data_IF_255382829369
#
_entry.id   IF_255382829369
#
_cell.length_a   1.000
_cell.length_b   1.000
_cell.length_c   1.000
_cell.angle_alpha   90.00
_cell.angle_beta   90.00
_cell.angle_gamma   90.00
#
_symmetry.space_group_name_H-M   'P 1'
#
loop_
_entity.id
_entity.type
_entity.pdbx_description
1 polymer ?
#
# COMPACT_ATOMS: atom_id res chain seq x y z
N UNK A 1 4.39 -7.10 -12.25
CA UNK A 1 3.92 -6.87 -10.85
C UNK A 1 4.11 -7.73 -9.98
N UNK A 2 3.76 -7.42 -8.63
CA UNK A 2 3.44 -8.59 -7.45
C UNK A 2 2.01 -8.21 -7.19
N UNK A 3 1.29 -8.72 -6.82
CA UNK A 3 0.16 -8.11 -5.76
C UNK A 3 0.99 -7.77 -4.52
N UNK A 4 0.60 -6.86 -3.96
CA UNK A 4 0.90 -6.43 -2.63
C UNK A 4 -0.05 -5.95 -1.36
N UNK A 5 0.12 -6.66 -0.04
CA UNK A 5 -0.80 -6.00 0.75
C UNK A 5 -0.13 -4.60 1.28
N UNK A 6 -0.29 -3.14 1.70
CA UNK A 6 0.26 -2.65 2.32
C UNK A 6 -0.63 -2.05 3.54
N UNK A 7 -0.25 -2.15 4.55
CA UNK A 7 -0.10 -2.18 5.77
C UNK A 7 0.08 -0.48 6.04
N UNK A 8 -1.42 0.37 7.10
CA UNK A 8 -0.90 1.62 7.17
C UNK A 8 -0.54 1.79 9.01
N UNK A 9 -0.01 2.55 9.49
CA UNK A 9 0.25 2.81 10.96
C UNK A 9 -1.26 3.39 11.58
N UNK A 10 -1.05 2.71 12.64
CA UNK A 10 -2.49 3.05 13.60
C UNK A 10 -2.73 4.72 13.60
N UNK A 11 -2.09 5.42 13.39
CA UNK A 11 -2.50 7.12 13.49
C UNK A 11 -2.71 7.69 12.40
N UNK A 12 -2.90 6.74 11.22
CA UNK A 12 -2.98 7.30 9.95
C UNK A 12 -4.98 7.96 9.86
N UNK A 13 -5.16 8.99 10.13
CA UNK A 13 -6.19 9.50 9.92
C UNK A 13 -7.05 9.98 8.42
N UNK A 14 -5.98 9.46 7.55
CA UNK A 14 -6.33 10.05 6.28
C UNK A 14 -5.87 8.97 4.97
N UNK A 15 -6.47 7.87 5.10
CA UNK A 15 -5.98 6.60 4.39
C UNK A 15 -6.22 7.21 2.67
N UNK A 16 -7.21 8.18 1.87
CA UNK A 16 -7.30 9.04 1.31
C UNK A 16 -5.57 9.30 0.52
N UNK A 17 -5.25 10.23 1.19
CA UNK A 17 -4.29 10.97 0.95
C UNK A 17 -3.33 9.79 0.83
N UNK A 18 -2.96 9.05 1.35
CA UNK A 18 -1.84 8.36 1.78
C UNK A 18 -2.02 7.14 -0.10
N UNK A 19 -3.19 6.93 0.38
CA UNK A 19 -3.47 6.09 -1.21
C UNK A 19 -2.45 6.81 -2.46
N UNK A 20 -3.26 8.32 -2.55
CA UNK A 20 -3.14 9.33 -3.82
C UNK A 20 -1.23 8.93 -3.83
N UNK A 21 -0.95 9.32 -2.81
CA UNK A 21 0.18 9.09 -2.12
C UNK A 21 1.62 8.22 -2.92
N UNK A 22 0.62 7.19 -2.64
CA UNK A 22 1.45 5.22 -2.90
C UNK A 22 1.21 5.14 -4.65
N UNK A 23 0.07 6.01 -5.11
CA UNK A 23 -0.35 5.78 -6.15
C UNK A 23 0.89 6.56 -7.35
N UNK A 24 0.92 7.92 -6.75
CA UNK A 24 2.05 8.73 -7.10
C UNK A 24 3.79 7.73 -7.36
N UNK A 25 3.61 7.09 -6.01
CA UNK A 25 4.98 6.64 -6.28
C UNK A 25 4.90 5.06 -7.49
N UNK A 26 3.95 5.02 -8.19
CA UNK A 26 4.27 3.55 -9.08
C UNK A 26 3.24 2.64 -8.60
N UNK A 27 2.22 2.65 -7.36
CA UNK A 27 1.26 1.38 -6.57
C UNK A 27 0.69 1.43 -7.53
N UNK A 28 0.21 0.55 -8.28
CA UNK A 28 -1.21 0.21 -8.70
C UNK A 28 -2.29 0.10 -7.78
N UNK A 29 -3.13 0.90 -7.03
CA UNK A 29 -4.16 0.27 -5.85
C UNK A 29 -5.33 -0.15 -7.20
N UNK A 30 -5.64 -1.33 -6.22
CA UNK A 30 -6.82 -2.04 -6.58
C UNK A 30 -8.10 -1.40 -6.01
N UNK A 31 -8.17 -2.05 -4.74
CA UNK A 31 -8.49 -1.70 -3.46
C UNK A 31 -7.91 -1.27 -2.07
N UNK A 32 -8.86 -0.22 -1.12
CA UNK A 32 -8.68 0.26 0.00
C UNK A 32 -9.76 0.14 0.87
N UNK A 33 -8.82 -0.96 2.12
CA UNK A 33 -9.66 -1.06 3.30
C UNK A 33 -9.86 -0.53 4.43
N UNK A 34 -10.08 1.02 4.53
CA UNK A 34 -10.07 2.17 5.25
C UNK A 34 -10.34 1.87 6.81
N UNK A 35 -11.00 1.22 6.88
CA UNK A 35 -11.10 0.82 8.36
C UNK A 35 -10.46 -0.46 8.99
N UNK A 36 -9.38 -0.95 7.81
CA UNK A 36 -8.37 -2.08 8.38
C UNK A 36 -7.08 -1.49 8.52
N UNK A 37 -7.30 -0.20 7.84
CA UNK A 37 -6.10 0.67 7.23
C UNK A 37 -4.74 -0.53 6.25
N UNK A 38 -5.76 -0.82 5.59
CA UNK A 38 -4.79 -1.63 4.36
C UNK A 38 -5.09 -1.34 3.56
N UNK A 39 -4.21 -1.23 2.44
CA UNK A 39 -4.41 -0.95 0.39
C UNK A 39 -3.89 -1.93 0.03
N UNK A 40 -4.27 -2.64 -1.15
CA UNK A 40 -4.13 -3.32 -1.68
C UNK A 40 -3.26 -3.37 -3.49
N UNK A 41 -2.80 -3.37 -3.63
CA UNK A 41 -2.20 -3.14 -5.29
C UNK A 41 -1.36 -3.98 -5.85
N UNK A 42 -0.81 -3.60 -7.27
CA UNK A 42 0.31 -3.78 -7.74
C UNK A 42 1.38 -3.01 -7.83
N UNK A 43 2.80 -3.91 -7.29
CA UNK A 43 3.91 -3.34 -7.54
C UNK A 43 5.44 -3.72 -8.23
N UNK A 44 6.47 -3.21 -8.77
CA UNK A 44 7.25 -4.08 -8.96
C UNK A 44 8.17 -3.53 -7.71
N UNK A 45 9.14 -4.01 -7.59
CA UNK A 45 10.71 -4.45 -7.04
C UNK A 45 10.83 -2.82 -6.31
N UNK A 46 10.98 -1.78 -7.36
CA UNK A 46 11.53 -0.52 -7.14
C UNK A 46 10.51 0.29 -6.26
N UNK A 47 9.17 0.20 -6.77
CA UNK A 47 7.58 0.91 -6.32
C UNK A 47 7.76 -0.14 -4.71
N UNK A 48 8.10 -1.41 -4.59
CA UNK A 48 8.24 -2.24 -3.39
C UNK A 48 9.06 -1.14 -2.00
N UNK A 49 10.32 -0.71 -2.60
CA UNK A 49 10.78 0.06 -1.46
C UNK A 49 10.60 1.32 -1.19
N UNK A 50 9.91 1.97 -2.58
CA UNK A 50 8.99 3.29 -2.07
C UNK A 50 8.02 3.31 -1.39
N UNK A 51 7.12 2.49 -1.47
CA UNK A 51 6.07 2.05 -0.63
C UNK A 51 6.61 1.85 0.88
N UNK A 52 7.45 1.24 1.01
CA UNK A 52 7.78 0.90 2.40
C UNK A 52 8.44 2.25 2.97
N UNK A 53 9.06 2.82 2.32
CA UNK A 53 9.81 4.04 3.01
C UNK A 53 8.53 5.38 3.49
N UNK A 54 7.11 4.91 2.87
CA UNK A 54 6.29 5.94 2.95
C UNK A 54 5.97 6.19 3.86
N UNK A 55 6.08 7.63 5.12
CA UNK A 55 6.20 7.79 6.23
C UNK A 55 4.65 7.03 7.49
N UNK A 56 3.60 6.91 6.38
CA UNK A 56 2.40 6.53 6.86
C UNK A 56 2.23 5.03 6.69
N UNK A 57 3.41 4.24 5.83
CA UNK A 57 2.96 2.82 6.00
C UNK A 57 4.17 2.21 7.12
N UNK A 58 3.48 1.01 7.54
CA UNK A 58 3.89 0.76 8.24
C UNK A 58 4.64 -1.00 8.22
N UNK A 59 3.63 -1.53 6.91
CA UNK A 59 4.57 -2.60 6.86
C UNK A 59 4.14 -3.24 4.98
N UNK A 60 4.65 -3.78 3.92
CA UNK A 60 3.86 -4.28 2.53
C UNK A 60 4.39 -5.58 2.49
N UNK A 61 3.65 -6.59 2.12
CA UNK A 61 3.70 -7.83 2.37
C UNK A 61 3.02 -8.36 0.67
N UNK A 62 3.59 -9.99 0.72
CA UNK A 62 3.29 -10.13 -0.50
C UNK A 62 1.75 -10.43 -0.06
N UNK A 63 0.50 -10.24 -1.30
CA UNK A 63 -0.86 -10.95 -1.42
C UNK A 63 -0.80 -12.30 -1.66
N UNK A 64 -1.13 -13.32 -0.89
CA UNK A 64 -1.36 -14.48 -1.43
C UNK A 64 -3.01 -15.20 -2.01
N UNK A 65 -3.24 -13.99 -1.66
CA UNK A 65 -4.95 -14.50 -1.81
C UNK A 65 -5.43 -14.39 -3.40
N UNK A 66 -4.44 -14.41 -4.04
CA UNK A 66 -4.88 -14.85 -6.01
C UNK A 66 -3.95 -16.01 -6.34
N UNK A 67 -3.57 -17.12 -5.47
CA UNK A 67 -3.58 -18.20 -6.42
C UNK A 67 -4.92 -19.05 -6.71
#
# INVERSE_FOLDING_TARGET
>A
MEPVLVTLKDDVTNVSRISQDLQRSGLSVRDVFPNLGVIRGEADTAVHRAVRAHPGVLDVERDYTGG
#
